data_IF_124292496095
#
_entry.id   IF_124292496095
#
_cell.length_a   1.000
_cell.length_b   1.000
_cell.length_c   1.000
_cell.angle_alpha   90.00
_cell.angle_beta   90.00
_cell.angle_gamma   90.00
#
_symmetry.space_group_name_H-M   'P 1'
#
loop_
_entity.id
_entity.type
_entity.pdbx_description
1 polymer ?
#
# COMPACT_ATOMS: atom_id res chain seq x y z
N UNK A 1 8.37 -11.06 -58.55
CA UNK A 1 8.77 -11.30 -57.07
C UNK A 1 8.78 -10.18 -56.23
N UNK A 2 7.97 -9.30 -56.11
CA UNK A 2 8.04 -7.85 -55.05
C UNK A 2 7.25 -8.29 -53.92
N UNK A 3 5.60 -8.91 -53.61
CA UNK A 3 5.43 -9.26 -52.54
C UNK A 3 5.70 -10.09 -51.56
N UNK A 4 7.00 -10.97 -51.09
CA UNK A 4 7.29 -11.77 -50.18
C UNK A 4 8.05 -10.86 -49.66
N UNK A 5 9.01 -9.76 -50.06
CA UNK A 5 9.82 -9.29 -49.30
C UNK A 5 9.24 -8.09 -48.70
N UNK A 6 7.83 -7.37 -49.02
CA UNK A 6 7.20 -6.54 -47.71
C UNK A 6 6.83 -7.10 -46.62
N UNK A 7 6.13 -8.77 -46.62
CA UNK A 7 5.80 -9.21 -45.52
C UNK A 7 6.91 -9.64 -44.18
N UNK A 8 8.51 -9.76 -44.93
CA UNK A 8 8.96 -9.87 -43.84
C UNK A 8 9.35 -8.97 -43.21
N UNK A 9 9.65 -7.69 -43.68
CA UNK A 9 9.66 -6.38 -43.22
C UNK A 9 8.69 -5.87 -42.37
N UNK A 10 7.32 -6.38 -42.16
CA UNK A 10 6.55 -6.20 -40.45
C UNK A 10 6.18 -6.77 -39.95
N UNK A 11 6.76 -8.51 -40.10
CA UNK A 11 7.09 -9.31 -39.27
C UNK A 11 8.48 -8.93 -38.09
N UNK A 12 9.39 -8.09 -38.53
CA UNK A 12 10.64 -7.80 -38.12
C UNK A 12 10.11 -6.70 -36.94
N UNK A 13 9.22 -5.58 -37.72
CA UNK A 13 9.08 -4.20 -36.96
C UNK A 13 8.49 -4.76 -35.80
N UNK A 14 7.60 -5.57 -35.22
CA UNK A 14 6.53 -6.35 -34.45
C UNK A 14 7.47 -7.02 -33.08
N UNK A 15 8.72 -7.05 -33.81
CA UNK A 15 9.41 -7.84 -32.32
C UNK A 15 9.94 -6.63 -31.50
N UNK A 16 10.58 -5.72 -32.37
CA UNK A 16 11.39 -4.52 -31.32
C UNK A 16 10.35 -3.59 -30.66
N UNK A 17 9.24 -3.64 -30.70
CA UNK A 17 8.15 -2.88 -29.91
C UNK A 17 7.94 -4.01 -28.10
N UNK A 18 8.25 -4.98 -28.68
CA UNK A 18 7.97 -6.14 -26.94
C UNK A 18 9.12 -6.09 -26.22
N UNK A 19 10.43 -5.17 -26.44
CA UNK A 19 11.30 -5.12 -25.33
C UNK A 19 11.67 -3.64 -24.48
N UNK A 20 10.36 -3.12 -24.02
CA UNK A 20 10.32 -2.14 -23.41
C UNK A 20 10.21 -3.00 -21.66
N UNK A 21 11.01 -4.47 -21.79
CA UNK A 21 11.38 -4.50 -20.10
C UNK A 21 12.04 -3.48 -19.57
N UNK A 22 11.13 -2.49 -18.41
CA UNK A 22 11.55 -1.40 -17.70
C UNK A 22 12.74 -2.09 -16.74
N UNK A 23 13.84 -2.09 -17.88
CA UNK A 23 15.13 -2.41 -17.12
C UNK A 23 15.26 -1.13 -15.60
N UNK A 24 14.17 -1.40 -14.37
CA UNK A 24 14.26 -0.78 -13.64
C UNK A 24 15.84 -1.05 -13.06
N UNK A 25 16.76 0.41 -12.67
CA UNK A 25 17.75 0.30 -11.82
C UNK A 25 17.24 0.51 -10.42
N UNK A 26 18.06 -0.87 -9.76
CA UNK A 26 17.98 -1.42 -8.31
C UNK A 26 18.31 0.35 -7.72
N UNK A 27 17.33 0.72 -6.65
CA UNK A 27 17.32 1.78 -5.77
C UNK A 27 16.75 3.24 -6.76
N UNK A 28 16.05 3.43 -7.79
CA UNK A 28 14.88 3.99 -8.26
C UNK A 28 13.71 4.51 -7.82
N UNK A 29 12.81 5.03 -8.10
CA UNK A 29 11.79 5.49 -7.41
C UNK A 29 10.70 4.47 -7.00
N UNK A 30 10.50 3.92 -8.18
CA UNK A 30 9.21 2.74 -7.92
C UNK A 30 9.73 2.18 -6.80
N UNK A 31 11.49 1.28 -6.83
CA UNK A 31 11.88 0.59 -6.13
C UNK A 31 11.73 1.01 -4.54
N UNK A 32 11.85 2.19 -3.89
CA UNK A 32 11.51 3.07 -3.48
C UNK A 32 10.15 2.40 -2.67
N UNK A 33 8.70 3.05 -3.78
CA UNK A 33 7.73 2.69 -3.45
C UNK A 33 7.39 1.47 -3.20
N UNK A 34 7.59 0.58 -4.05
CA UNK A 34 7.91 -0.77 -3.61
C UNK A 34 8.12 -1.20 -2.15
N UNK A 35 9.03 -0.96 -1.82
CA UNK A 35 9.93 -1.15 -0.63
C UNK A 35 8.84 -0.86 0.51
N UNK A 36 8.57 0.22 0.30
CA UNK A 36 7.50 1.35 1.49
C UNK A 36 6.61 0.32 1.36
N UNK A 37 5.61 -0.14 0.78
CA UNK A 37 4.49 -0.52 0.77
C UNK A 37 5.09 -2.19 1.03
N UNK A 38 5.79 -2.98 0.87
CA UNK A 38 6.08 -4.38 1.34
C UNK A 38 6.13 -4.34 2.91
N UNK A 39 6.84 -3.43 3.45
CA UNK A 39 7.22 -2.89 4.54
C UNK A 39 6.07 -2.66 5.60
N UNK A 40 4.88 -2.12 5.28
CA UNK A 40 3.84 -2.08 6.39
C UNK A 40 3.55 -3.55 6.25
N UNK A 41 3.35 -4.25 5.25
CA UNK A 41 2.80 -5.80 5.03
C UNK A 41 3.52 -6.85 6.16
N UNK A 42 4.74 -6.27 5.71
CA UNK A 42 5.98 -7.31 7.06
C UNK A 42 5.58 -6.85 8.09
N UNK A 43 5.57 -5.51 8.27
CA UNK A 43 5.40 -4.91 10.18
C UNK A 43 3.90 -5.82 10.90
N UNK A 44 3.37 -5.40 9.56
CA UNK A 44 1.65 -6.08 10.24
C UNK A 44 1.91 -8.10 10.58
N UNK A 45 2.97 -8.48 9.65
CA UNK A 45 3.13 -9.75 9.88
C UNK A 45 3.41 -10.42 11.18
N UNK A 46 4.80 -9.33 11.27
CA UNK A 46 6.13 -9.07 12.65
C UNK A 46 5.31 -8.93 14.04
N UNK A 47 3.73 -8.33 13.62
CA UNK A 47 2.83 -7.12 15.05
C UNK A 47 3.87 -6.16 15.43
N UNK A 48 4.48 -5.41 14.44
CA UNK A 48 5.00 -4.42 15.02
C UNK A 48 4.52 -3.14 14.57
N UNK A 49 3.55 -2.95 15.63
CA UNK A 49 2.57 -1.78 15.81
C UNK A 49 3.32 0.01 15.68
N UNK A 50 4.77 -0.01 16.41
CA UNK A 50 5.21 0.67 15.95
C UNK A 50 5.89 1.51 14.60
N UNK A 51 5.80 0.11 13.66
CA UNK A 51 6.64 0.43 12.70
C UNK A 51 5.41 0.43 11.59
N UNK A 52 4.01 -0.24 12.12
CA UNK A 52 3.05 -0.02 11.69
C UNK A 52 2.76 1.60 11.00
N UNK A 53 2.57 2.15 12.41
CA UNK A 53 2.08 3.11 12.75
C UNK A 53 2.98 4.14 11.91
N UNK A 54 4.58 3.93 11.90
CA UNK A 54 5.17 4.92 11.68
C UNK A 54 5.49 5.01 9.82
N UNK A 55 4.75 3.54 8.91
CA UNK A 55 4.58 3.78 7.69
C UNK A 55 3.46 4.18 7.11
N UNK A 56 2.45 4.75 7.69
CA UNK A 56 1.31 5.04 7.22
C UNK A 56 1.38 6.89 7.10
N UNK A 57 0.97 6.84 6.42
CA UNK A 57 0.16 8.42 6.17
C UNK A 57 -0.57 9.73 7.32
N UNK A 58 -0.43 10.54 7.14
CA UNK A 58 -0.68 11.42 8.62
C UNK A 58 -2.31 11.09 8.23
N UNK A 59 -3.16 11.06 7.04
CA UNK A 59 -4.30 10.98 6.82
C UNK A 59 -4.93 9.52 7.42
N UNK A 60 -4.23 8.84 6.67
CA UNK A 60 -4.52 7.43 7.61
C UNK A 60 -4.33 7.34 8.95
N UNK A 61 -3.27 7.68 9.62
CA UNK A 61 -3.31 8.09 11.16
C UNK A 61 -4.42 9.01 11.87
N UNK A 62 -4.81 9.96 11.32
CA UNK A 62 -6.02 10.64 11.52
C UNK A 62 -7.06 10.15 11.58
N UNK A 63 -7.61 9.28 10.80
CA UNK A 63 -8.62 8.28 10.59
C UNK A 63 -8.69 6.99 11.73
N UNK A 64 -7.47 6.39 11.58
CA UNK A 64 -7.55 5.60 12.57
C UNK A 64 -7.53 6.03 14.13
N UNK A 65 -6.82 7.48 14.41
CA UNK A 65 -7.34 8.09 15.62
C UNK A 65 -8.37 8.47 16.24
N UNK A 66 -9.33 9.05 15.09
CA UNK A 66 -10.59 9.67 15.39
C UNK A 66 -11.80 8.28 15.31
N UNK A 67 -11.39 7.10 14.62
CA UNK A 67 -12.32 5.99 14.82
C UNK A 67 -12.02 5.61 16.49
N UNK A 68 -10.59 5.52 16.82
CA UNK A 68 -10.30 4.56 18.58
C UNK A 68 -11.61 5.73 19.44
N UNK A 69 -11.09 7.16 19.09
CA UNK A 69 -11.50 8.23 20.09
C UNK A 69 -12.92 8.13 20.25
N UNK A 70 -13.98 7.71 18.97
CA UNK A 70 -15.28 7.39 18.64
C UNK A 70 -15.67 6.13 19.42
N UNK A 71 -15.07 5.20 19.09
CA UNK A 71 -15.32 4.28 19.83
C UNK A 71 -15.35 3.85 21.76
N UNK A 72 -13.86 4.81 22.19
CA UNK A 72 -13.86 4.75 23.24
C UNK A 72 -14.90 5.60 24.13
N UNK A 73 -15.18 6.92 23.10
CA UNK A 73 -16.05 7.69 23.73
C UNK A 73 -17.43 7.00 24.41
N UNK A 74 -17.95 6.00 23.62
CA UNK A 74 -19.24 5.10 23.38
C UNK A 74 -19.08 3.99 24.82
N UNK A 75 -17.78 3.99 24.50
CA UNK A 75 -17.49 2.89 26.53
C UNK A 75 -17.25 3.92 27.60
N UNK A 76 -17.41 4.81 27.25
CA UNK A 76 -17.25 5.88 28.46
C UNK A 76 -15.63 6.21 29.21
N UNK A 77 -14.69 5.81 27.98
CA UNK A 77 -13.44 6.19 28.28
C UNK A 77 -13.11 7.96 27.74
N UNK A 78 -12.22 8.37 28.46
CA UNK A 78 -11.81 9.36 27.90
C UNK A 78 -10.55 9.72 27.70
N UNK A 79 -10.59 9.83 26.38
CA UNK A 79 -8.86 9.94 26.09
C UNK A 79 -8.65 11.18 25.18
N UNK A 80 -7.51 11.99 24.97
CA UNK A 80 -7.39 12.87 24.03
C UNK A 80 -6.82 12.59 22.83
N UNK A 81 -7.08 12.83 21.47
CA UNK A 81 -6.16 12.61 20.23
C UNK A 81 -4.98 12.62 20.61
N UNK A 82 -4.06 13.41 21.04
CA UNK A 82 -2.61 12.97 21.28
C UNK A 82 -2.47 11.79 22.38
N UNK A 83 -3.39 11.99 23.77
CA UNK A 83 -3.14 10.70 24.43
C UNK A 83 -3.26 9.02 23.33
N UNK A 84 -4.21 9.20 22.25
CA UNK A 84 -4.27 7.80 21.43
C UNK A 84 -3.70 7.96 20.44
N UNK A 85 -2.81 8.85 19.79
CA UNK A 85 -1.68 8.81 18.92
C UNK A 85 -0.38 8.85 19.55
N UNK A 86 -0.28 9.11 20.80
CA UNK A 86 1.00 8.66 21.50
C UNK A 86 1.46 7.32 21.77
N UNK A 87 -0.11 6.48 21.90
CA UNK A 87 0.15 5.14 22.36
C UNK A 87 -0.18 4.37 21.10
N UNK A 88 -0.44 4.84 19.65
CA UNK A 88 -0.15 4.06 18.95
C UNK A 88 0.84 4.07 18.05
N UNK A 89 1.69 5.27 18.42
CA UNK A 89 3.32 5.23 17.99
C UNK A 89 4.18 4.30 19.32
N UNK A 90 3.87 4.44 20.23
CA UNK A 90 4.58 3.60 21.32
C UNK A 90 4.06 1.90 21.62
N UNK A 91 3.41 1.62 20.45
CA UNK A 91 2.72 0.42 20.17
C UNK A 91 1.90 0.08 21.80
N UNK A 92 1.08 0.92 22.20
CA UNK A 92 0.77 0.62 23.58
C UNK A 92 -0.51 0.00 23.88
N UNK A 93 -1.40 -0.02 24.19
CA UNK A 93 -2.50 -0.89 25.04
C UNK A 93 -3.41 -0.81 23.80
N UNK A 94 -3.81 0.22 23.37
CA UNK A 94 -4.75 1.03 22.41
C UNK A 94 -4.13 0.51 20.91
N UNK A 95 -3.14 0.53 20.33
CA UNK A 95 -2.28 0.76 19.88
C UNK A 95 -2.61 -1.44 19.39
N UNK A 96 -2.00 -2.14 20.29
CA UNK A 96 -2.52 -4.09 20.27
C UNK A 96 -3.92 -3.96 20.01
N UNK A 97 -5.00 -3.62 20.58
CA UNK A 97 -6.23 -4.04 20.30
C UNK A 97 -6.76 -3.41 19.32
N UNK A 98 -6.13 -2.33 18.84
CA UNK A 98 -6.77 -2.15 17.03
C UNK A 98 -6.03 -2.86 16.30
N UNK A 99 -4.42 -3.16 15.85
CA UNK A 99 -4.07 -4.11 14.83
C UNK A 99 -4.52 -5.17 15.16
N UNK A 100 -4.75 -5.89 16.62
CA UNK A 100 -4.80 -7.61 16.81
C UNK A 100 -6.45 -7.63 16.23
N UNK A 101 -7.50 -6.66 16.33
CA UNK A 101 -8.73 -6.62 15.65
C UNK A 101 -8.67 -6.43 14.29
N UNK A 102 -7.84 -5.42 13.56
CA UNK A 102 -7.91 -5.30 12.32
C UNK A 102 -7.17 -7.06 11.46
N UNK A 103 -6.58 -7.39 12.49
CA UNK A 103 -5.45 -8.46 11.47
C UNK A 103 -6.13 -9.71 12.11
N UNK A 104 -7.25 -9.99 12.95
CA UNK A 104 -8.31 -11.36 12.48
C UNK A 104 -8.69 -10.88 11.31
N UNK A 105 -9.01 -10.16 10.52
CA UNK A 105 -9.52 -10.32 9.48
C UNK A 105 -9.22 -9.84 8.23
N UNK A 106 -7.80 -9.51 8.35
CA UNK A 106 -6.58 -8.80 7.48
C UNK A 106 -5.21 -9.91 7.31
N UNK A 107 -5.21 -10.95 6.74
CA UNK A 107 -4.08 -11.90 6.71
C UNK A 107 -3.30 -10.94 5.52
N UNK A 108 -1.59 -10.83 6.12
CA UNK A 108 -0.51 -9.91 5.65
C UNK A 108 -0.38 -11.03 4.61
N UNK A 109 -0.09 -11.99 4.90
CA UNK A 109 0.34 -13.46 3.91
C UNK A 109 -0.10 -13.86 2.23
N UNK A 110 -1.30 -13.01 2.23
CA UNK A 110 -2.08 -12.90 1.10
C UNK A 110 -1.63 -12.18 0.21
N UNK A 111 -1.15 -10.75 0.89
CA UNK A 111 -0.62 -10.01 0.23
C UNK A 111 1.06 -9.93 -0.34
N UNK A 112 1.36 -10.96 1.27
CA UNK A 112 3.04 -10.81 0.30
C UNK A 112 3.50 -11.81 0.14
N UNK A 113 2.60 -13.21 -0.06
CA UNK A 113 2.82 -14.43 -1.03
C UNK A 113 2.22 -15.18 -1.82
N UNK A 114 0.74 -14.69 -2.03
CA UNK A 114 -0.22 -14.99 -2.70
C UNK A 114 -0.93 -13.78 -3.71
N UNK A 115 0.05 -12.90 -4.09
CA UNK A 115 -0.77 -11.52 -4.44
C UNK A 115 0.53 -10.96 -5.75
N UNK A 116 0.27 -10.93 -6.94
CA UNK A 116 0.92 -9.96 -7.98
C UNK A 116 1.12 -8.18 -7.39
N UNK A 117 1.90 -7.72 -7.99
CA UNK A 117 2.22 -6.73 -7.04
C UNK A 117 2.90 -5.89 -8.69
N UNK A 118 1.94 -4.57 -9.39
CA UNK A 118 2.36 -4.21 -10.39
C UNK A 118 2.43 -2.57 -9.87
N UNK A 119 3.45 -2.06 -10.54
CA UNK A 119 3.02 -0.40 -10.81
C UNK A 119 2.03 0.47 -11.61
N UNK A 120 0.86 0.89 -10.71
CA UNK A 120 0.06 1.52 -11.38
C UNK A 120 0.40 3.03 -11.80
N UNK A 121 -0.06 4.33 -11.21
CA UNK A 121 0.14 5.98 -11.86
C UNK A 121 1.26 6.16 -10.98
N UNK A 122 2.36 6.66 -10.81
CA UNK A 122 3.06 7.42 -10.22
C UNK A 122 3.49 8.89 -11.01
N UNK A 123 3.46 9.42 -9.57
CA UNK A 123 3.35 10.97 -9.45
C UNK A 123 4.66 11.90 -8.75
N UNK A 124 4.83 13.13 -8.18
CA UNK A 124 5.78 13.32 -7.55
C UNK A 124 5.97 13.06 -6.44
N UNK A 125 4.41 13.16 -5.51
CA UNK A 125 3.98 12.99 -4.29
C UNK A 125 3.19 11.92 -4.22
N UNK A 126 2.15 11.40 -5.20
CA UNK A 126 1.14 10.46 -5.16
C UNK A 126 1.75 8.90 -5.91
N UNK A 127 1.83 7.75 -5.93
CA UNK A 127 1.84 6.86 -6.45
C UNK A 127 0.44 5.58 -6.29
N UNK A 128 0.13 4.76 -7.13
CA UNK A 128 -0.31 3.75 -6.85
C UNK A 128 0.39 2.29 -7.07
N UNK A 129 0.08 0.88 -5.94
CA UNK A 129 0.15 -0.19 -5.93
C UNK A 129 -0.92 -0.94 -6.47
N UNK A 130 -1.07 -1.73 -7.86
CA UNK A 130 -2.17 -2.83 -8.06
C UNK A 130 -1.49 -3.80 -7.41
N UNK A 131 -2.49 -4.30 -6.42
CA UNK A 131 -2.70 -5.90 -5.86
C UNK A 131 -3.23 -6.72 -6.04
N UNK A 132 -3.07 -8.13 -6.96
CA UNK A 132 -3.87 -8.63 -7.40
C UNK A 132 -4.11 -10.16 -6.60
N UNK A 133 -4.63 -10.71 -6.03
CA UNK A 133 -4.45 -12.18 -5.36
C UNK A 133 -5.18 -12.67 -6.22
N UNK A 134 -4.53 -13.81 -6.83
CA UNK A 134 -4.50 -15.17 -7.41
C UNK A 134 -5.84 -15.60 -7.15
N UNK A 135 -7.05 -15.70 -6.12
CA UNK A 135 -8.19 -15.98 -6.28
C UNK A 135 -9.52 -14.68 -6.49
N UNK A 136 -8.75 -14.05 -6.97
CA UNK A 136 -9.89 -12.32 -6.86
C UNK A 136 -9.71 -11.91 -8.43
N UNK A 137 -10.66 -11.54 -9.30
CA UNK A 137 -10.77 -11.11 -10.28
C UNK A 137 -10.55 -8.89 -10.07
N UNK A 138 -10.76 -8.49 -9.26
CA UNK A 138 -11.06 -7.61 -8.59
C UNK A 138 -9.31 -7.31 -8.24
N UNK A 139 -8.66 -6.59 -8.62
CA UNK A 139 -6.81 -5.83 -7.85
C UNK A 139 -7.57 -4.89 -6.28
N UNK A 140 -6.73 -4.91 -5.46
CA UNK A 140 -6.81 -3.30 -4.85
C UNK A 140 -5.44 -2.66 -5.48
N UNK A 141 -6.09 -1.44 -5.25
CA UNK A 141 -4.80 -0.02 -5.75
C UNK A 141 -5.12 0.22 -3.98
N UNK A 142 -3.58 -0.15 -3.87
CA UNK A 142 -3.01 0.36 -2.54
C UNK A 142 -2.17 2.34 -2.75
N UNK A 143 -3.07 3.22 -2.13
CA UNK A 143 -2.45 4.53 -2.34
C UNK A 143 -0.65 4.54 -1.70
N UNK A 144 -0.33 5.35 -2.12
CA UNK A 144 1.03 5.99 -1.84
C UNK A 144 1.44 7.56 -1.63
N UNK A 145 1.23 7.76 -0.92
CA UNK A 145 1.77 9.24 -0.44
C UNK A 145 3.34 9.56 0.29
N UNK A 146 3.85 10.68 -0.39
CA UNK A 146 5.21 10.95 -0.29
C UNK A 146 4.98 12.65 0.63
N UNK A 147 5.30 12.10 2.23
CA UNK A 147 5.26 12.83 3.13
C UNK A 147 6.73 13.44 3.42
N UNK A 148 7.29 13.97 3.64
CA UNK A 148 8.38 14.59 3.66
C UNK A 148 9.44 13.95 3.40
N UNK A 149 9.47 13.99 1.59
CA UNK A 149 10.28 12.64 0.87
C UNK A 149 10.57 11.35 1.51
N UNK A 150 9.48 10.75 2.15
CA UNK A 150 9.26 9.38 2.20
C UNK A 150 8.22 9.08 2.02
N UNK A 151 8.08 7.77 1.37
CA UNK A 151 6.77 7.22 0.97
C UNK A 151 5.94 6.12 2.00
N UNK A 152 4.60 6.33 2.08
CA UNK A 152 3.86 6.34 3.19
C UNK A 152 2.67 5.56 2.84
N UNK A 153 1.92 4.42 3.37
CA UNK A 153 0.93 4.01 2.96
C UNK A 153 -0.43 4.25 3.03
N UNK A 154 -1.13 4.82 2.25
CA UNK A 154 -2.23 5.27 2.72
C UNK A 154 -3.56 4.40 2.74
N UNK A 155 -3.78 3.55 3.86
CA UNK A 155 -4.36 2.01 4.42
C UNK A 155 -5.86 2.45 4.36
N UNK A 156 -5.97 3.51 4.99
CA UNK A 156 -7.30 4.66 5.34
C UNK A 156 -7.94 4.91 3.78
N UNK A 157 -7.09 5.56 3.40
CA UNK A 157 -7.25 6.13 1.75
C UNK A 157 -7.53 5.36 0.78
N UNK A 158 -6.61 3.53 0.94
CA UNK A 158 -7.19 2.79 -0.25
C UNK A 158 -8.48 1.77 0.13
N UNK A 159 -8.78 1.35 1.55
CA UNK A 159 -9.71 0.33 2.15
C UNK A 159 -11.01 0.93 2.48
N UNK A 160 -11.15 2.45 2.86
CA UNK A 160 -12.34 3.06 3.57
C UNK A 160 -13.15 3.29 2.33
N UNK A 161 -14.44 2.65 2.48
CA UNK A 161 -15.28 2.88 1.50
C UNK A 161 -15.41 4.70 1.58
N UNK A 162 -15.64 5.21 0.39
CA UNK A 162 -15.40 6.66 0.25
C UNK A 162 -17.32 7.01 0.56
N UNK A 163 -17.83 7.57 1.10
CA UNK A 163 -18.84 8.11 0.55
C UNK A 163 -19.60 8.83 0.17
N UNK A 164 -19.53 8.00 -1.08
CA UNK A 164 -20.17 8.46 -2.33
C UNK A 164 -21.54 9.10 -2.43
#
# INVERSE_FOLDING_TARGET
MKKTAITIFIVMFTIVFSLNGYCQKPGGEQDRILIAAESIFKAMKKRDYPKIWSLLTNVSKNYIVDDILKEESRRGGQYSKEAIHDDLAKGGGLAKAYWNSYLEVFNPDIILEQSKWEMGEVEKERAEIIIKYKKSDRPARLQMLKENGIWKVGLEETFRPTRR
#
